data_IF_446227894190
#
_entry.id   IF_446227894190
#
_cell.length_a   1.000
_cell.length_b   1.000
_cell.length_c   1.000
_cell.angle_alpha   90.00
_cell.angle_beta   90.00
_cell.angle_gamma   90.00
#
_symmetry.space_group_name_H-M   'P 1'
#
loop_
_entity.id
_entity.type
_entity.pdbx_description
1 polymer ?
#
# COMPACT_ATOMS: atom_id res chain seq x y z
N UNK A 1 -6.56 -20.58 -16.73
CA UNK A 1 -7.89 -19.50 -16.64
C UNK A 1 -7.49 -18.96 -15.15
N UNK A 2 -7.21 -17.79 -14.66
CA UNK A 2 -7.60 -17.38 -13.26
C UNK A 2 -8.43 -16.18 -13.04
N UNK A 3 -9.44 -16.36 -12.69
CA UNK A 3 -10.57 -15.71 -12.39
C UNK A 3 -10.18 -14.72 -11.85
N UNK A 4 -10.37 -13.00 -11.98
CA UNK A 4 -9.99 -12.17 -11.04
C UNK A 4 -10.48 -12.16 -9.47
N UNK A 5 -10.30 -12.58 -8.82
CA UNK A 5 -10.70 -12.68 -7.11
C UNK A 5 -10.89 -11.69 -6.66
N UNK A 6 -9.86 -10.78 -6.79
CA UNK A 6 -9.69 -9.32 -6.23
C UNK A 6 -10.57 -8.30 -6.41
N UNK A 7 -12.21 -9.07 -5.87
CA UNK A 7 -13.51 -8.01 -6.41
C UNK A 7 -13.59 -7.64 -5.17
N UNK A 8 -13.17 -5.94 -5.48
CA UNK A 8 -12.81 -5.11 -4.02
C UNK A 8 -13.05 -5.61 -2.83
N UNK A 9 -12.56 -6.74 -2.22
CA UNK A 9 -12.41 -7.26 -1.16
C UNK A 9 -10.71 -7.09 -0.53
N UNK A 10 -11.23 -7.02 0.89
CA UNK A 10 -9.57 -6.71 1.56
C UNK A 10 -8.89 -7.81 1.84
N UNK A 11 -7.23 -7.66 2.39
CA UNK A 11 -7.15 -9.71 2.45
C UNK A 11 -7.30 -10.00 3.80
N UNK A 12 -7.96 -9.28 4.58
CA UNK A 12 -8.68 -9.84 5.75
C UNK A 12 -9.97 -10.71 5.66
N UNK A 13 -10.97 -10.36 4.93
CA UNK A 13 -11.97 -10.63 4.27
C UNK A 13 -11.68 -12.04 2.78
N UNK A 14 -10.38 -11.91 2.34
CA UNK A 14 -9.51 -13.41 1.98
C UNK A 14 -9.22 -14.59 2.82
N UNK A 15 -8.73 -13.95 3.72
CA UNK A 15 -8.13 -14.73 4.91
C UNK A 15 -9.49 -15.54 5.40
N UNK A 16 -10.20 -14.88 5.98
CA UNK A 16 -11.55 -15.46 7.11
C UNK A 16 -12.10 -16.47 6.52
N UNK A 17 -12.64 -16.05 4.77
CA UNK A 17 -13.61 -16.67 4.29
C UNK A 17 -12.61 -17.94 3.31
N UNK A 18 -11.48 -17.57 2.34
CA UNK A 18 -11.02 -18.32 1.82
C UNK A 18 -9.57 -18.86 2.16
N UNK A 19 -8.79 -18.56 3.07
CA UNK A 19 -7.95 -18.68 3.52
C UNK A 19 -6.36 -18.33 2.92
N UNK A 20 -6.51 -17.51 2.22
CA UNK A 20 -5.46 -16.96 1.52
C UNK A 20 -5.29 -15.04 1.41
N UNK A 21 -3.72 -14.53 1.44
CA UNK A 21 -4.03 -13.28 1.18
C UNK A 21 -2.66 -13.08 -0.02
N UNK A 22 -3.13 -12.11 -0.89
CA UNK A 22 -2.04 -11.29 -1.92
C UNK A 22 -1.17 -9.98 -1.21
N UNK A 23 -0.06 -9.74 -1.51
CA UNK A 23 0.60 -8.78 -1.38
C UNK A 23 0.61 -8.00 -2.44
N UNK A 24 -0.04 -8.04 -3.62
CA UNK A 24 -0.87 -7.12 -4.60
C UNK A 24 -2.29 -6.80 -4.89
N UNK A 25 -2.58 -7.07 -3.42
CA UNK A 25 -4.04 -6.64 -3.66
C UNK A 25 -4.26 -5.22 -3.72
N UNK A 26 -4.91 -4.83 -4.57
CA UNK A 26 -5.60 -2.94 -4.60
C UNK A 26 -6.14 -2.63 -4.01
N UNK A 27 -6.90 -3.67 -3.26
CA UNK A 27 -8.15 -3.18 -2.09
C UNK A 27 -8.33 -3.40 -0.63
N UNK A 28 -6.58 -3.71 -0.40
CA UNK A 28 -6.38 -3.36 1.03
C UNK A 28 -5.94 -2.36 1.90
N UNK A 29 -5.92 -2.31 2.81
CA UNK A 29 -6.75 -1.15 3.89
C UNK A 29 -5.82 -1.08 5.04
N UNK A 30 -5.22 0.02 4.95
CA UNK A 30 -4.45 0.91 6.35
C UNK A 30 -5.50 1.19 7.19
N UNK A 31 -5.28 1.32 8.30
CA UNK A 31 -6.22 2.17 9.42
C UNK A 31 -5.48 3.56 9.94
N UNK A 32 -5.38 4.49 9.19
CA UNK A 32 -4.48 5.77 9.67
C UNK A 32 -5.68 6.09 11.19
N UNK A 33 -4.74 6.14 12.29
CA UNK A 33 -5.34 7.27 13.76
C UNK A 33 -4.88 8.89 13.40
N UNK A 34 -4.13 9.74 12.30
CA UNK A 34 -3.50 10.56 12.44
C UNK A 34 -4.56 11.71 11.19
N UNK A 35 -4.22 12.70 11.71
CA UNK A 35 -5.48 14.01 11.56
C UNK A 35 -4.55 14.80 10.11
N UNK A 36 -3.49 14.08 9.58
CA UNK A 36 -2.82 14.05 8.23
C UNK A 36 -3.15 13.69 7.20
N UNK A 37 -3.50 14.82 5.82
CA UNK A 37 -3.88 14.26 5.18
C UNK A 37 -3.16 14.62 3.69
N UNK A 38 -3.02 14.19 2.91
CA UNK A 38 -2.69 14.43 1.24
C UNK A 38 -3.42 14.85 0.02
N UNK A 39 -2.71 15.73 -0.32
CA UNK A 39 -4.09 15.89 -2.17
C UNK A 39 -3.51 14.71 -2.78
N UNK A 40 -5.13 14.35 -2.81
CA UNK A 40 -5.05 12.71 -3.86
C UNK A 40 -4.37 12.95 -5.43
N UNK A 41 -4.86 14.01 -5.94
CA UNK A 41 -4.69 13.95 -7.39
C UNK A 41 -2.73 14.61 -7.61
N UNK A 42 -2.25 15.29 -6.63
CA UNK A 42 -0.51 14.98 -6.07
C UNK A 42 -0.07 13.89 -5.69
N UNK A 43 -0.59 13.29 -5.03
CA UNK A 43 0.10 11.75 -5.21
C UNK A 43 -0.41 11.30 -6.42
N UNK A 44 -1.25 11.21 -7.43
CA UNK A 44 -1.94 10.11 -7.98
C UNK A 44 -0.74 10.18 -9.53
N UNK A 45 -0.45 12.05 -9.61
CA UNK A 45 0.28 12.62 -10.27
C UNK A 45 2.06 12.26 -10.38
N UNK A 46 2.57 12.27 -9.70
CA UNK A 46 3.75 11.40 -9.01
C UNK A 46 3.97 10.13 -9.46
N UNK A 47 2.40 9.02 -9.37
CA UNK A 47 3.08 7.81 -9.77
C UNK A 47 2.45 7.60 -11.09
N UNK A 48 2.26 8.43 -11.76
CA UNK A 48 1.14 8.10 -13.33
C UNK A 48 0.43 7.95 -13.52
N UNK A 49 -0.63 7.83 -12.03
CA UNK A 49 -2.08 6.48 -12.02
C UNK A 49 -2.70 7.46 -12.43
N UNK A 50 -3.94 7.25 -13.19
CA UNK A 50 -5.11 8.13 -13.15
C UNK A 50 -6.36 7.05 -13.28
N UNK A 51 -7.49 8.16 -13.53
CA UNK A 51 -8.96 7.45 -13.48
C UNK A 51 -9.39 7.64 -12.30
N UNK A 52 -11.03 6.58 -12.31
CA UNK A 52 -11.83 7.32 -11.11
C UNK A 52 -11.11 6.56 -9.66
N UNK A 53 -11.91 7.51 -8.48
CA UNK A 53 -11.57 6.52 -7.43
C UNK A 53 -11.86 5.02 -7.40
N UNK A 54 -13.01 4.44 -8.44
CA UNK A 54 -13.09 3.59 -8.36
C UNK A 54 -11.99 2.43 -8.82
N UNK A 55 -11.77 3.19 -9.94
CA UNK A 55 -10.96 2.23 -10.80
C UNK A 55 -9.20 3.07 -11.34
N UNK A 56 -8.49 2.92 -10.88
CA UNK A 56 -7.24 3.52 -10.94
C UNK A 56 -6.37 2.49 -12.17
N UNK A 57 -5.89 3.51 -13.17
CA UNK A 57 -5.08 2.98 -14.01
C UNK A 57 -3.50 3.59 -13.80
N UNK A 58 -2.84 2.63 -14.17
CA UNK A 58 -1.43 2.84 -14.42
C UNK A 58 -0.82 3.51 -15.92
N UNK A 59 -0.67 4.72 -16.25
CA UNK A 59 -0.30 5.40 -16.94
C UNK A 59 1.19 4.29 -17.68
N UNK A 60 1.65 3.31 -17.88
CA UNK A 60 3.18 2.63 -18.16
C UNK A 60 3.36 3.58 -19.60
N UNK A 61 3.03 4.49 -20.01
CA UNK A 61 3.32 5.20 -21.11
C UNK A 61 3.77 6.63 -20.85
N UNK A 62 3.91 6.69 -19.79
CA UNK A 62 4.23 7.75 -19.04
C UNK A 62 5.41 8.08 -17.77
N UNK A 63 5.69 6.94 -17.56
CA UNK A 63 6.66 5.96 -17.03
C UNK A 63 8.43 6.00 -17.56
N UNK A 64 8.87 6.25 -17.27
CA UNK A 64 10.32 6.16 -17.50
C UNK A 64 10.60 4.86 -17.25
N UNK A 65 11.59 4.25 -18.45
CA UNK A 65 12.12 3.27 -18.42
C UNK A 65 12.28 2.01 -17.04
N UNK A 66 13.08 2.77 -16.90
CA UNK A 66 13.66 2.65 -14.99
C UNK A 66 12.13 2.23 -14.35
N UNK A 67 11.13 2.61 -14.10
CA UNK A 67 9.69 3.22 -13.43
C UNK A 67 8.72 2.17 -13.44
N UNK A 68 8.92 1.51 -14.67
CA UNK A 68 7.50 0.71 -15.13
C UNK A 68 7.27 -0.36 -13.59
N UNK A 69 7.94 -0.65 -12.98
CA UNK A 69 7.55 -2.08 -11.99
C UNK A 69 7.62 -1.42 -10.72
N UNK A 70 7.19 -0.19 -10.24
CA UNK A 70 7.32 0.44 -8.51
C UNK A 70 5.36 0.71 -8.12
N UNK A 71 4.87 0.79 -9.37
CA UNK A 71 3.25 0.61 -9.27
C UNK A 71 2.82 -0.64 -9.22
N UNK A 72 2.67 -0.99 -8.53
CA UNK A 72 2.06 -2.03 -8.13
C UNK A 72 0.70 -1.96 -7.26
N UNK A 73 -0.27 -3.68 -7.67
CA UNK A 73 -1.41 -3.13 -6.77
C UNK A 73 -1.50 -2.40 -5.57
N UNK A 74 -0.07 -2.65 -4.56
CA UNK A 74 0.14 -1.75 -3.27
C UNK A 74 -0.06 -0.22 -3.39
N UNK A 75 0.81 0.51 -4.59
CA UNK A 75 0.55 1.55 -4.40
C UNK A 75 -0.96 2.19 -5.00
N UNK A 76 -1.63 1.35 -5.58
CA UNK A 76 -2.74 2.12 -6.01
C UNK A 76 -3.67 1.63 -4.67
N UNK A 77 -3.53 0.72 -3.91
CA UNK A 77 -4.24 0.00 -2.49
C UNK A 77 -3.81 1.52 -1.94
N UNK A 78 -2.45 2.43 -1.34
CA UNK A 78 -2.08 3.29 -0.86
C UNK A 78 -3.00 4.42 -0.98
N UNK A 79 -3.08 4.90 -2.20
CA UNK A 79 -3.86 5.75 -2.91
C UNK A 79 -5.40 5.55 -2.61
N UNK A 80 -5.86 4.54 -2.11
CA UNK A 80 -7.63 4.33 -2.17
C UNK A 80 -7.74 5.12 -0.65
N UNK A 81 -6.30 4.80 0.34
CA UNK A 81 -6.30 4.09 1.76
C UNK A 81 -5.28 5.35 2.68
N UNK A 82 -5.23 6.27 2.16
CA UNK A 82 -4.51 7.56 2.93
C UNK A 82 -5.26 8.25 2.53
N UNK A 83 -5.77 9.05 3.79
CA UNK A 83 -6.38 10.24 4.38
C UNK A 83 -6.34 11.54 3.04
N UNK A 84 -7.00 11.76 2.10
CA UNK A 84 -7.24 12.94 1.50
C UNK A 84 -8.02 13.95 1.93
N UNK A 85 -7.59 15.08 1.15
CA UNK A 85 -8.43 16.36 1.27
C UNK A 85 -10.07 15.71 0.46
N UNK A 86 -10.72 16.20 0.45
CA UNK A 86 -11.96 16.45 0.03
C UNK A 86 -11.69 17.89 -1.20
N UNK A 87 -12.27 16.96 -2.59
CA UNK A 87 -12.34 17.61 -3.71
C UNK A 87 -12.47 19.09 -3.89
N UNK A 88 -11.89 20.12 -3.10
CA UNK A 88 -12.85 21.69 -3.04
C UNK A 88 -11.49 22.36 -2.57
N UNK A 89 -10.33 22.37 -1.74
CA UNK A 89 -9.80 22.94 -0.98
C UNK A 89 -8.28 22.67 -1.05
N UNK A 90 -8.32 24.28 -2.02
CA UNK A 90 -6.57 24.45 -1.52
C UNK A 90 -5.51 23.68 -2.23
N UNK A 91 -4.38 24.65 -2.99
CA UNK A 91 -4.13 24.00 -3.87
C UNK A 91 -2.82 23.20 -3.28
N UNK A 92 -1.89 22.13 -3.62
CA UNK A 92 -1.23 21.35 -2.99
C UNK A 92 0.02 22.29 -2.44
N UNK A 93 0.07 22.73 -1.19
CA UNK A 93 1.39 23.40 -1.13
C UNK A 93 2.43 22.56 -0.42
N UNK A 94 3.60 21.91 -1.25
CA UNK A 94 4.89 20.88 -0.94
C UNK A 94 5.08 21.13 0.10
N UNK A 95 5.47 22.05 1.12
CA UNK A 95 5.69 22.05 2.38
C UNK A 95 4.81 21.50 3.40
N UNK A 96 3.51 21.53 3.31
CA UNK A 96 2.43 21.13 3.97
C UNK A 96 2.13 19.27 3.62
N UNK A 97 2.56 19.10 2.59
CA UNK A 97 2.25 17.93 2.15
C UNK A 97 2.98 17.06 2.29
N UNK A 98 4.44 17.66 2.36
CA UNK A 98 5.78 16.75 2.89
C UNK A 98 5.43 16.83 3.70
N UNK A 99 4.93 17.27 5.09
CA UNK A 99 5.12 17.22 6.08
C UNK A 99 3.94 16.32 6.75
N UNK A 100 2.93 16.06 6.30
CA UNK A 100 1.81 15.07 6.12
C UNK A 100 2.23 13.98 6.15
N UNK A 101 2.88 13.51 4.49
CA UNK A 101 3.35 12.55 4.36
C UNK A 101 4.48 12.01 5.07
N UNK A 102 5.55 12.76 5.95
CA UNK A 102 6.35 12.28 7.12
C UNK A 102 5.17 11.27 8.35
N UNK A 103 4.32 12.38 8.52
CA UNK A 103 3.63 12.42 9.80
C UNK A 103 2.65 10.57 9.46
N UNK A 104 2.37 10.63 8.31
CA UNK A 104 1.95 9.23 7.89
C UNK A 104 2.91 8.12 7.58
N UNK A 105 4.18 8.65 7.62
CA UNK A 105 5.32 7.56 7.61
C UNK A 105 5.42 6.78 8.84
N UNK A 106 5.55 8.26 9.42
CA UNK A 106 5.81 7.45 10.98
C UNK A 106 4.40 6.64 11.55
N UNK A 107 3.57 6.79 11.18
CA UNK A 107 2.13 6.18 11.30
C UNK A 107 2.14 4.51 11.15
N UNK A 108 2.19 4.38 9.68
CA UNK A 108 3.16 3.51 9.08
C UNK A 108 4.72 2.10 9.74
N UNK A 109 5.13 3.10 10.57
CA UNK A 109 6.60 2.62 11.16
C UNK A 109 5.89 1.85 12.38
N UNK A 110 4.73 3.07 13.35
CA UNK A 110 4.17 2.76 14.60
C UNK A 110 3.41 1.28 14.33
N UNK A 111 2.52 0.88 13.12
CA UNK A 111 1.97 -0.32 12.62
C UNK A 111 3.06 -1.18 12.83
N UNK A 112 3.83 -1.02 11.83
CA UNK A 112 5.54 -2.02 12.22
C UNK A 112 5.88 -2.17 13.05
N UNK A 113 5.83 -1.29 14.30
CA UNK A 113 6.21 -1.95 15.26
C UNK A 113 5.45 -2.86 16.77
N UNK A 114 4.12 -2.14 15.87
CA UNK A 114 3.26 -3.41 16.56
C UNK A 114 2.98 -4.91 16.69
N UNK A 115 3.69 -5.21 15.48
CA UNK A 115 3.62 -6.79 14.93
C UNK A 115 4.96 -7.57 16.14
N UNK A 116 4.18 -8.65 16.67
CA UNK A 116 5.72 -9.33 17.09
C UNK A 116 6.72 -9.45 16.48
N UNK A 117 6.94 -9.81 15.27
CA UNK A 117 7.79 -10.24 14.07
C UNK A 117 7.80 -9.16 12.90
N UNK A 118 9.58 -9.17 12.73
CA UNK A 118 9.95 -8.61 11.14
C UNK A 118 9.45 -9.50 10.14
N UNK A 119 10.13 -8.82 9.12
CA UNK A 119 9.73 -9.16 7.77
C UNK A 119 10.41 -10.43 7.49
N UNK A 120 11.91 -10.30 7.94
CA UNK A 120 13.00 -11.35 7.43
C UNK A 120 12.77 -13.00 8.16
N UNK A 121 11.83 -12.72 9.56
CA UNK A 121 11.94 -13.69 10.40
C UNK A 121 10.08 -14.59 9.58
N UNK A 122 9.16 -13.91 9.35
CA UNK A 122 8.38 -14.04 8.86
C UNK A 122 8.40 -15.20 7.35
N UNK A 123 9.70 -14.48 7.21
CA UNK A 123 10.38 -15.53 5.52
C UNK A 123 11.02 -16.60 5.83
N UNK A 124 11.89 -16.34 6.98
CA UNK A 124 12.71 -16.94 7.50
C UNK A 124 11.95 -18.51 8.13
N UNK A 125 10.55 -18.28 8.69
CA UNK A 125 9.85 -19.34 9.39
C UNK A 125 8.74 -19.76 8.32
N UNK A 126 8.43 -19.47 6.83
CA UNK A 126 8.00 -19.92 5.64
C UNK A 126 9.00 -21.09 5.32
N UNK A 127 10.33 -20.08 4.83
CA UNK A 127 11.30 -21.24 4.37
C UNK A 127 11.54 -22.34 5.27
N UNK A 128 11.85 -22.18 6.28
CA UNK A 128 12.15 -23.56 7.02
C UNK A 128 11.52 -24.16 7.49
N UNK A 129 10.28 -24.64 7.11
CA UNK A 129 9.37 -25.49 7.47
C UNK A 129 8.36 -25.96 6.35
N UNK A 130 8.68 -26.26 5.17
CA UNK A 130 7.95 -26.60 4.39
C UNK A 130 6.96 -27.55 4.34
N UNK A 131 6.85 -28.59 5.78
CA UNK A 131 5.97 -29.34 6.03
C UNK A 131 4.81 -28.84 7.04
N UNK A 132 4.96 -27.52 6.75
CA UNK A 132 3.54 -26.50 7.79
C UNK A 132 2.47 -26.50 7.18
N UNK A 133 1.20 -26.84 8.13
CA UNK A 133 -0.14 -27.10 7.91
C UNK A 133 -0.36 -25.73 6.97
N UNK A 134 -1.18 -26.21 5.54
CA UNK A 134 -1.72 -24.91 4.95
C UNK A 134 -2.00 -23.74 5.72
N UNK A 135 -2.99 -24.14 6.72
CA UNK A 135 -3.69 -22.76 7.06
C UNK A 135 -2.52 -22.29 8.61
N UNK A 136 -1.73 -22.51 8.60
CA UNK A 136 -0.21 -21.81 9.50
C UNK A 136 0.42 -21.37 8.56
N UNK A 137 0.49 -21.50 7.13
CA UNK A 137 1.57 -21.24 6.30
C UNK A 137 0.15 -20.19 5.85
N UNK A 138 -0.74 -20.02 5.28
CA UNK A 138 -1.71 -19.08 5.09
C UNK A 138 -1.67 -18.04 6.14
N UNK A 139 -1.61 -18.23 7.28
CA UNK A 139 -1.40 -17.13 8.28
C UNK A 139 -0.24 -16.62 8.23
N UNK A 140 0.85 -16.94 8.02
CA UNK A 140 2.04 -16.74 8.14
C UNK A 140 2.29 -15.43 7.48
N UNK A 141 1.49 -16.29 6.32
CA UNK A 141 1.93 -15.24 4.54
C UNK A 141 1.24 -13.48 4.94
N UNK A 142 0.00 -14.18 4.95
CA UNK A 142 -1.00 -13.31 5.69
C UNK A 142 -0.77 -11.87 6.45
N UNK A 143 0.49 -12.35 7.59
CA UNK A 143 1.17 -11.16 8.61
C UNK A 143 2.30 -10.91 7.86
N UNK A 144 2.99 -11.15 6.62
CA UNK A 144 4.06 -11.28 5.97
C UNK A 144 3.41 -10.22 4.90
N UNK A 145 2.68 -10.11 4.09
CA UNK A 145 1.55 -9.54 3.37
C UNK A 145 1.55 -7.98 4.01
N UNK A 146 0.69 -8.23 5.10
CA UNK A 146 0.38 -7.08 5.49
C UNK A 146 1.69 -6.17 6.01
N UNK A 147 2.58 -6.48 6.46
CA UNK A 147 4.07 -5.99 6.76
C UNK A 147 4.84 -5.23 5.10
N UNK A 148 4.47 -5.97 4.59
CA UNK A 148 5.12 -5.84 2.80
C UNK A 148 4.20 -4.61 2.55
N UNK A 149 3.16 -4.84 2.73
CA UNK A 149 2.22 -3.14 2.28
C UNK A 149 2.62 -2.14 2.74
N UNK A 150 2.63 -2.19 4.22
CA UNK A 150 3.05 -0.83 4.85
C UNK A 150 4.48 -0.64 4.40
N UNK A 151 5.17 -1.76 4.24
CA UNK A 151 7.00 -1.43 3.53
C UNK A 151 6.86 -0.21 2.17
N UNK A 152 5.60 -1.03 0.92
CA UNK A 152 5.02 -0.71 0.18
C UNK A 152 4.56 1.14 0.10
N UNK A 153 3.75 1.13 1.71
CA UNK A 153 3.27 2.52 1.23
C UNK A 153 4.39 3.55 2.15
N UNK A 154 4.94 2.97 2.78
CA UNK A 154 6.24 4.14 3.37
C UNK A 154 7.45 3.97 2.06
N UNK A 155 7.40 3.47 1.02
CA UNK A 155 8.08 3.96 0.06
C UNK A 155 7.86 4.84 -0.86
N UNK A 156 6.07 4.59 -1.39
CA UNK A 156 5.20 5.59 -1.61
C UNK A 156 5.64 6.60 -1.22
N UNK A 157 5.03 6.68 -0.14
CA UNK A 157 4.93 8.39 0.69
C UNK A 157 6.41 9.00 1.03
N UNK A 158 7.69 8.02 0.75
CA UNK A 158 8.70 8.77 0.20
C UNK A 158 9.24 8.87 -0.82
N UNK A 159 9.01 8.41 -1.88
CA UNK A 159 9.08 8.70 -3.62
C UNK A 159 8.06 10.44 -3.52
N UNK A 160 7.00 10.47 -2.98
CA UNK A 160 5.56 11.41 -2.84
C UNK A 160 6.92 12.46 -2.57
N UNK A 161 7.64 12.66 -1.61
CA UNK A 161 8.08 13.31 -0.71
C UNK A 161 9.28 14.26 -1.55
N UNK A 162 9.75 13.21 -2.29
CA UNK A 162 11.19 13.73 -3.11
C UNK A 162 10.51 14.03 -4.80
N UNK A 163 9.81 13.47 -5.19
CA UNK A 163 9.09 13.80 -6.22
C UNK A 163 7.88 14.88 -6.80
N UNK A 164 7.55 14.99 -5.49
CA UNK A 164 6.46 17.01 -4.98
C UNK A 164 7.41 17.14 -5.22
N UNK A 165 7.28 18.06 -6.78
CA UNK A 165 7.63 19.65 -7.35
C UNK A 165 6.86 20.39 -7.50
N UNK A 166 6.99 21.34 -6.40
CA UNK A 166 6.97 22.92 -6.64
C UNK A 166 7.42 23.33 -5.62
#
# INVERSE_FOLDING_TARGET
MTINYLSGQKNNIYMERYGFSSPTNPWDVIKFSSNAKIHLDSYLSVFNISGLPEEFYHNSLLSSEEDNNFADGAVIAAARTLPTWSDGDIPPVPSTERRSARELQENCYRLLLEFPTTLEQDQQILDSNPDASRTREAAIKYRLHRKLFLKKVIQALELYQERILF
#
